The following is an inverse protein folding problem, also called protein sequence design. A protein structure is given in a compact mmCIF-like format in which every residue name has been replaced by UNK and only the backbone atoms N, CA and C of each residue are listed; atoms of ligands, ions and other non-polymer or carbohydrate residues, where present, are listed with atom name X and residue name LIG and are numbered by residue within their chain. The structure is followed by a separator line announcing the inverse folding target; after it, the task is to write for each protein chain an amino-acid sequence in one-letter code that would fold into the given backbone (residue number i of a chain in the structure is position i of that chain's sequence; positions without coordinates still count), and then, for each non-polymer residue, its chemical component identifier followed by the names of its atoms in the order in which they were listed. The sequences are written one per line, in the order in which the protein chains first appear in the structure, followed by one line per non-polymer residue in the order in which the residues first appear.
data_IF_997304245077
#
_entry.id   IF_997304245077
#
_cell.length_a   1.000
_cell.length_b   1.000
_cell.length_c   1.000
_cell.angle_alpha   90.00
_cell.angle_beta   90.00
_cell.angle_gamma   90.00
#
_symmetry.space_group_name_H-M   'P 1'
#
loop_
_entity.id
_entity.type
_entity.pdbx_description
1 polymer ?
#
# COMPACT_ATOMS: atom_id res chain seq x y z
N UNK A 1 15.04 25.19 -25.07
CA UNK A 1 13.69 24.98 -25.40
C UNK A 1 13.00 24.49 -24.21
N UNK A 2 11.98 25.36 -23.45
CA UNK A 2 11.71 25.34 -22.70
C UNK A 2 10.49 24.30 -22.48
N UNK A 3 10.58 23.25 -21.76
CA UNK A 3 9.38 22.48 -21.68
C UNK A 3 7.84 23.21 -21.00
N UNK A 4 6.97 22.73 -21.65
CA UNK A 4 5.72 23.36 -21.03
C UNK A 4 4.93 23.10 -20.04
N UNK A 5 4.39 24.03 -19.32
CA UNK A 5 3.51 23.14 -17.81
C UNK A 5 3.15 21.89 -18.12
N UNK A 6 2.79 21.53 -19.00
CA UNK A 6 1.61 19.95 -19.04
C UNK A 6 3.09 19.11 -19.41
N UNK A 7 3.86 19.73 -20.30
CA UNK A 7 5.09 18.29 -20.76
C UNK A 7 5.93 18.25 -18.75
N UNK A 8 5.98 19.17 -18.21
CA UNK A 8 6.75 18.98 -17.33
C UNK A 8 5.78 18.23 -16.17
N UNK A 9 4.48 18.37 -16.21
CA UNK A 9 3.59 17.35 -15.30
C UNK A 9 3.58 16.12 -15.46
N UNK A 10 3.32 15.47 -17.00
CA UNK A 10 3.67 14.70 -17.19
C UNK A 10 5.12 13.95 -17.21
N UNK A 11 5.97 14.55 -17.19
CA UNK A 11 7.43 14.11 -17.12
C UNK A 11 7.26 13.87 -15.31
N UNK A 12 6.94 14.51 -14.49
CA UNK A 12 6.81 14.40 -13.28
C UNK A 12 5.79 13.10 -12.74
N UNK A 13 4.96 12.67 -13.00
CA UNK A 13 3.68 12.00 -13.41
C UNK A 13 4.43 10.47 -13.74
N UNK A 14 5.40 10.72 -14.52
CA UNK A 14 6.28 9.18 -15.11
C UNK A 14 7.32 8.89 -14.16
N UNK A 15 8.16 10.00 -13.56
CA UNK A 15 9.09 9.58 -12.31
C UNK A 15 8.45 9.13 -11.06
N UNK A 16 7.17 10.12 -10.51
CA UNK A 16 6.95 9.24 -9.50
C UNK A 16 6.12 7.74 -9.89
N UNK A 17 5.78 7.64 -10.64
CA UNK A 17 5.37 5.85 -11.16
C UNK A 17 6.36 5.38 -11.28
N UNK A 18 7.48 5.64 -11.70
CA UNK A 18 8.93 4.80 -11.85
C UNK A 18 9.35 4.39 -10.43
N UNK A 19 9.33 5.75 -9.49
CA UNK A 19 9.67 6.07 -8.01
C UNK A 19 8.63 4.81 -7.61
N UNK A 20 7.90 4.93 -7.44
CA UNK A 20 6.89 4.15 -6.64
C UNK A 20 6.66 2.84 -6.38
N UNK A 21 7.07 2.06 -8.17
CA UNK A 21 7.04 1.15 -8.59
C UNK A 21 8.77 0.44 -7.77
N UNK A 22 9.43 0.95 -8.06
CA UNK A 22 11.22 0.54 -7.39
C UNK A 22 10.98 0.50 -6.13
N UNK A 23 10.28 1.31 -4.98
CA UNK A 23 10.15 1.64 -3.82
C UNK A 23 9.30 0.44 -3.65
N UNK A 24 7.86 -0.02 -3.64
CA UNK A 24 7.68 -1.77 -3.75
C UNK A 24 8.42 -2.90 -3.46
N UNK A 25 9.16 -2.92 -5.26
CA UNK A 25 9.90 -3.96 -5.92
C UNK A 25 10.99 -3.98 -4.32
N UNK A 26 11.99 -2.87 -4.19
CA UNK A 26 12.91 -3.14 -3.26
C UNK A 26 13.19 -2.28 -2.46
N UNK A 27 12.02 -1.68 -1.59
CA UNK A 27 12.47 -0.84 -0.23
C UNK A 27 12.43 0.55 -0.76
N UNK A 28 12.68 1.43 0.74
CA UNK A 28 13.04 3.01 0.06
C UNK A 28 14.39 3.20 -0.52
N UNK A 29 15.52 2.45 0.00
CA UNK A 29 16.40 3.16 -0.63
C UNK A 29 17.03 2.29 -2.01
N UNK A 30 15.69 1.52 -2.57
CA UNK A 30 16.04 0.90 -3.98
C UNK A 30 16.22 2.14 -4.70
N UNK A 31 15.75 3.46 -4.54
CA UNK A 31 15.82 4.50 -5.28
C UNK A 31 17.01 5.11 -5.75
N UNK A 32 17.15 5.05 -6.90
CA UNK A 32 18.75 5.75 -7.42
C UNK A 32 18.23 7.07 -8.11
N UNK A 33 18.08 8.21 -8.44
CA UNK A 33 17.60 9.22 -9.20
C UNK A 33 18.51 9.04 -10.54
N UNK A 34 19.58 8.62 -10.43
CA UNK A 34 20.14 8.54 -11.90
C UNK A 34 19.23 7.45 -12.73
N UNK A 35 18.94 6.41 -12.10
CA UNK A 35 18.40 5.54 -12.52
C UNK A 35 17.01 5.81 -12.63
N UNK A 36 15.88 6.21 -12.13
CA UNK A 36 14.85 6.80 -12.61
C UNK A 36 14.98 7.76 -13.48
N UNK A 37 15.97 8.77 -13.27
CA UNK A 37 15.61 9.62 -14.44
C UNK A 37 16.12 9.03 -15.73
N UNK A 38 16.90 8.07 -16.01
CA UNK A 38 17.10 7.45 -17.31
C UNK A 38 15.93 6.57 -17.14
N UNK A 39 14.99 5.86 -16.38
CA UNK A 39 13.72 5.38 -16.89
C UNK A 39 12.75 6.24 -17.50
N UNK A 40 13.04 7.25 -16.81
CA UNK A 40 11.59 8.25 -17.41
C UNK A 40 11.98 9.26 -18.60
N UNK A 41 13.20 8.57 -19.15
CA UNK A 41 13.70 9.16 -20.44
C UNK A 41 14.34 10.76 -19.83
N UNK A 42 15.11 10.94 -19.02
CA UNK A 42 15.42 12.75 -18.74
C UNK A 42 16.58 12.79 -18.61
N UNK A 43 17.34 13.57 -18.75
CA UNK A 43 18.62 13.80 -18.09
C UNK A 43 18.78 13.85 -16.14
N UNK A 44 19.89 13.45 -15.43
CA UNK A 44 20.29 13.51 -14.26
C UNK A 44 20.07 14.92 -13.85
N UNK A 45 20.28 16.17 -14.41
CA UNK A 45 20.31 17.39 -14.15
C UNK A 45 18.55 17.63 -14.31
N UNK A 46 18.28 17.37 -15.12
CA UNK A 46 16.19 17.41 -15.16
C UNK A 46 15.65 17.26 -13.71
N UNK A 47 16.24 16.40 -12.92
CA UNK A 47 16.05 16.10 -11.82
C UNK A 47 15.20 17.14 -10.61
N UNK A 48 16.21 18.08 -10.32
CA UNK A 48 15.68 19.00 -9.55
C UNK A 48 15.06 20.34 -10.18
N UNK A 49 14.70 20.08 -11.02
CA UNK A 49 13.51 21.44 -11.49
C UNK A 49 11.98 20.09 -11.43
N UNK A 50 12.17 18.78 -10.91
CA UNK A 50 10.83 18.28 -10.51
C UNK A 50 10.62 18.09 -8.63
N UNK A 51 12.05 17.72 -8.11
CA UNK A 51 11.96 17.44 -7.08
C UNK A 51 13.11 18.46 -6.47
N UNK A 52 12.65 18.81 -5.21
CA UNK A 52 13.94 19.43 -4.16
C UNK A 52 15.16 18.49 -3.79
N UNK A 53 15.15 17.40 -3.89
CA UNK A 53 15.61 16.22 -2.95
C UNK A 53 14.86 15.21 -3.08
N UNK A 54 16.19 14.06 -3.10
CA UNK A 54 16.05 12.52 -2.81
C UNK A 54 14.94 11.93 -2.04
N UNK A 55 14.59 12.79 -0.61
CA UNK A 55 13.67 12.75 0.04
C UNK A 55 12.56 12.88 0.13
N UNK A 56 11.98 13.93 -0.60
CA UNK A 56 11.30 14.77 -1.15
C UNK A 56 10.87 13.86 -2.72
N UNK A 57 11.18 12.98 -3.84
CA UNK A 57 11.02 12.45 -4.49
C UNK A 57 10.53 10.87 -3.54
N UNK A 58 11.03 10.14 -2.99
CA UNK A 58 11.24 9.20 -1.77
C UNK A 58 9.20 9.10 -1.40
N UNK A 59 8.93 10.55 -0.69
CA UNK A 59 8.29 11.06 0.26
C UNK A 59 6.72 10.52 -0.94
N UNK A 60 6.95 11.60 -2.31
CA UNK A 60 6.12 11.44 -2.82
C UNK A 60 5.57 10.19 -3.61
N UNK A 61 6.54 9.52 -3.76
CA UNK A 61 6.46 8.14 -4.64
C UNK A 61 5.98 7.07 -3.44
N UNK A 62 6.39 7.12 -2.40
CA UNK A 62 5.05 6.26 -1.10
C UNK A 62 4.10 6.86 -1.07
N UNK A 63 3.75 8.58 -1.00
CA UNK A 63 2.29 8.39 -1.43
C UNK A 63 1.36 7.97 -2.76
N UNK A 64 2.67 8.41 -3.63
CA UNK A 64 1.52 7.46 -4.97
C UNK A 64 1.65 6.11 -4.87
N UNK A 65 2.82 5.51 -4.36
CA UNK A 65 2.53 3.41 -4.20
C UNK A 65 1.71 3.29 -3.22
N UNK A 66 0.91 4.27 -2.52
CA UNK A 66 0.05 3.93 -1.04
C UNK A 66 -1.53 4.18 -2.03
N UNK A 67 -1.67 5.40 -2.49
CA UNK A 67 -2.94 5.65 -3.22
C UNK A 67 -3.05 4.13 -4.11
N UNK A 68 -1.66 4.22 -5.18
CA UNK A 68 -2.14 3.31 -6.30
C UNK A 68 -2.36 1.47 -6.20
N UNK A 69 -1.50 1.08 -4.97
CA UNK A 69 -2.14 0.31 -4.28
C UNK A 69 -3.46 -0.27 -4.22
N UNK A 70 -4.14 0.86 -3.58
CA UNK A 70 -4.91 1.01 -2.51
C UNK A 70 -6.11 0.36 -3.84
N UNK A 71 -6.14 2.09 -5.15
CA UNK A 71 -6.83 1.28 -6.08
C UNK A 71 -6.82 -0.11 -6.83
N UNK A 72 -5.83 -0.41 -6.90
CA UNK A 72 -5.83 -1.65 -7.52
C UNK A 72 -6.24 -3.04 -6.88
N UNK A 73 -6.08 -2.86 -5.32
CA UNK A 73 -6.48 -3.57 -4.27
C UNK A 73 -8.13 -3.80 -4.50
N UNK A 74 -8.86 -2.38 -4.55
CA UNK A 74 -10.48 -1.93 -4.92
C UNK A 74 -10.67 -2.73 -6.34
N UNK A 75 -10.07 -2.38 -7.16
CA UNK A 75 -10.51 -3.08 -8.44
C UNK A 75 -10.34 -4.26 -8.36
N UNK A 76 -9.51 -5.21 -7.96
CA UNK A 76 -9.40 -6.84 -7.93
C UNK A 76 -10.10 -7.50 -6.56
N UNK A 77 -10.74 -6.53 -5.80
CA UNK A 77 -12.04 -6.90 -5.20
C UNK A 77 -13.03 -7.78 -6.09
N UNK A 78 -13.18 -6.81 -7.14
CA UNK A 78 -14.56 -7.20 -8.12
C UNK A 78 -16.09 -7.09 -7.60
N UNK A 79 -15.89 -6.30 -5.96
CA UNK A 79 -17.30 -6.07 -5.49
C UNK A 79 -18.18 -5.34 -5.66
N UNK A 80 -19.39 -5.56 -5.99
CA UNK A 80 -20.57 -5.27 -6.72
C UNK A 80 -21.63 -4.57 -5.46
N UNK A 81 -21.07 -3.57 -4.70
CA UNK A 81 -21.49 -2.60 -3.45
C UNK A 81 -20.52 -1.98 -2.62
N UNK A 82 -21.45 -1.48 -1.80
CA UNK A 82 -20.35 -1.14 -0.65
C UNK A 82 -19.44 -1.68 -0.17
N UNK A 83 -18.26 -1.47 -0.16
CA UNK A 83 -17.10 -2.37 0.78
C UNK A 83 -17.46 -2.58 2.00
N UNK A 84 -16.80 -4.16 2.64
CA UNK A 84 -17.34 -4.92 3.64
C UNK A 84 -16.25 -5.62 3.68
N UNK A 85 -15.44 -5.50 5.68
CA UNK A 85 -14.29 -5.77 5.98
C UNK A 85 -13.78 -7.79 4.99
N UNK A 86 -15.07 -8.18 4.93
CA UNK A 86 -14.89 -9.41 4.09
C UNK A 86 -14.46 -9.19 2.42
N UNK A 87 -14.61 -8.01 1.82
CA UNK A 87 -14.24 -7.89 0.45
C UNK A 87 -12.58 -7.67 0.65
N UNK A 88 -12.07 -6.41 1.21
CA UNK A 88 -11.24 -5.97 1.59
C UNK A 88 -10.19 -7.38 2.33
N UNK A 89 -10.54 -8.26 3.00
CA UNK A 89 -9.87 -9.22 3.80
C UNK A 89 -9.83 -10.33 2.18
N UNK A 90 -10.74 -10.44 1.21
CA UNK A 90 -10.55 -10.98 0.05
C UNK A 90 -9.55 -10.68 -0.89
N UNK A 91 -9.98 -9.28 -1.06
CA UNK A 91 -9.22 -8.60 -2.35
C UNK A 91 -7.55 -8.25 -1.80
N UNK A 92 -7.15 -7.84 -0.20
CA UNK A 92 -5.96 -7.85 -0.04
C UNK A 92 -5.31 -8.78 0.08
N UNK A 93 -5.73 -10.31 0.78
CA UNK A 93 -5.27 -11.60 1.16
C UNK A 93 -5.40 -12.42 -0.05
N UNK A 94 -4.95 -12.25 -1.16
CA UNK A 94 -5.22 -12.88 -3.19
C UNK A 94 -3.68 -13.08 -3.14
N UNK A 95 -3.37 -14.11 -4.14
CA UNK A 95 -2.27 -14.50 -4.82
C UNK A 95 -2.06 -13.16 -5.71
N UNK A 96 -3.01 -12.16 -6.33
CA UNK A 96 -2.68 -11.62 -7.29
C UNK A 96 -1.89 -10.35 -6.41
N UNK A 97 -2.62 -9.89 -5.46
CA UNK A 97 -1.44 -9.25 -4.48
C UNK A 97 -0.18 -9.56 -4.25
N UNK A 98 -0.18 -10.64 -2.99
CA UNK A 98 1.02 -11.54 -2.83
C UNK A 98 2.11 -11.24 -4.20
N UNK A 99 1.82 -11.30 -5.36
CA UNK A 99 2.41 -11.62 -6.98
C UNK A 99 3.07 -10.35 -7.14
N UNK A 100 1.90 -9.42 -7.29
CA UNK A 100 2.38 -8.37 -7.77
C UNK A 100 3.10 -7.39 -6.68
N UNK A 101 4.08 -7.14 -6.49
CA UNK A 101 4.16 -6.61 -5.63
C UNK A 101 4.64 -4.95 -5.64
N UNK A 102 4.91 -4.70 -6.92
CA UNK A 102 5.09 -3.31 -7.57
C UNK A 102 3.97 -2.50 -7.74
N UNK A 103 2.63 -3.53 -7.60
CA UNK A 103 1.51 -2.39 -7.90
C UNK A 103 0.24 -2.75 -6.76
N UNK A 104 0.65 -3.46 -5.81
CA UNK A 104 0.44 -3.99 -4.57
C UNK A 104 0.22 -2.77 -3.41
N UNK A 105 -0.36 -2.92 -2.47
CA UNK A 105 -0.54 -2.06 -1.16
C UNK A 105 1.05 -1.84 -0.49
N UNK A 106 1.63 -0.57 -0.75
CA UNK A 106 2.47 -0.09 -0.19
C UNK A 106 2.79 -0.02 1.08
N UNK A 107 2.13 -0.33 1.69
CA UNK A 107 2.54 -0.72 3.40
C UNK A 107 2.69 -2.22 3.92
N UNK A 108 2.28 -3.41 2.97
CA UNK A 108 2.99 -4.30 3.14
C UNK A 108 4.77 -4.37 2.37
N UNK A 109 4.93 -3.79 1.97
CA UNK A 109 6.28 -3.94 1.49
C UNK A 109 6.82 -2.89 2.14
N UNK A 110 6.87 -1.07 2.27
CA UNK A 110 7.80 -0.49 3.11
C UNK A 110 7.39 0.22 4.40
N UNK A 111 6.34 -0.83 5.33
CA UNK A 111 5.88 0.13 6.75
C UNK A 111 7.37 0.01 7.65
N UNK A 112 7.92 -1.27 7.37
CA UNK A 112 9.29 -1.33 7.93
C UNK A 112 10.57 -0.56 7.84
N UNK A 113 10.29 0.10 6.56
CA UNK A 113 11.52 1.30 5.88
C UNK A 113 11.04 2.67 6.12
N UNK A 114 9.32 2.87 6.42
CA UNK A 114 9.14 4.21 6.82
C UNK A 114 9.54 4.03 8.02
N UNK A 115 9.39 3.24 9.16
CA UNK A 115 9.41 3.63 10.24
C UNK A 115 10.68 4.01 10.82
N UNK A 116 12.01 3.45 10.04
CA UNK A 116 13.28 3.95 10.20
C UNK A 116 13.61 5.28 9.30
N UNK A 117 12.79 5.82 7.90
CA UNK A 117 13.00 6.77 7.33
C UNK A 117 12.65 7.94 8.61
N UNK A 118 13.17 9.27 7.91
CA UNK A 118 13.26 10.54 8.27
C UNK A 118 11.47 10.92 8.52
N UNK A 119 11.19 11.86 9.14
CA UNK A 119 9.95 12.30 9.86
C UNK A 119 8.95 12.57 7.98
N UNK A 120 9.65 13.16 7.30
CA UNK A 120 8.24 13.64 5.89
C UNK A 120 8.20 11.96 5.44
N UNK A 121 8.76 11.58 5.42
CA UNK A 121 8.34 9.88 5.18
C UNK A 121 7.53 9.45 6.16
N UNK A 122 8.00 8.59 7.04
CA UNK A 122 6.96 8.61 7.98
C UNK A 122 5.54 9.18 8.23
N UNK A 123 5.54 10.40 8.03
CA UNK A 123 4.65 11.21 8.44
C UNK A 123 3.00 10.77 6.85
N UNK A 124 4.08 11.03 5.79
CA UNK A 124 3.14 10.26 4.69
C UNK A 124 2.54 8.59 4.96
N UNK A 125 3.34 7.96 5.58
CA UNK A 125 3.01 6.64 5.91
C UNK A 125 1.94 6.51 6.92
N UNK A 126 2.23 7.10 8.22
CA UNK A 126 0.75 7.47 8.97
C UNK A 126 0.28 8.41 9.09
N UNK A 127 -0.22 9.38 8.01
CA UNK A 127 -1.32 9.87 7.71
C UNK A 127 -2.36 8.80 6.67
N UNK A 128 -1.45 7.97 5.86
CA UNK A 128 -2.33 7.04 5.14
C UNK A 128 -2.83 5.76 6.41
N UNK A 129 -2.40 5.22 7.39
CA UNK A 129 -2.42 4.31 8.16
C UNK A 129 -4.00 5.04 8.78
N UNK A 130 -3.68 5.72 9.11
CA UNK A 130 -4.74 6.51 9.77
C UNK A 130 -6.54 6.42 8.74
N UNK A 131 -6.38 7.27 7.55
CA UNK A 131 -7.24 7.03 7.04
C UNK A 131 -7.13 5.59 6.56
N UNK A 132 -6.94 4.53 6.67
CA UNK A 132 -7.26 3.43 6.07
C UNK A 132 -7.71 2.50 7.60
N UNK A 133 -7.52 2.73 8.70
CA UNK A 133 -7.87 2.36 10.13
C UNK A 133 -9.69 2.94 10.17
N UNK A 134 -9.62 4.48 9.64
CA UNK A 134 -10.68 5.32 9.83
C UNK A 134 -11.54 4.69 9.09
N UNK A 135 -11.42 4.73 7.65
CA UNK A 135 -12.27 3.97 6.67
C UNK A 135 -12.88 2.68 7.01
N UNK A 136 -11.96 2.05 7.64
CA UNK A 136 -12.59 -0.04 7.39
C UNK A 136 -13.22 0.16 8.81
N UNK A 137 -13.16 1.04 10.10
CA UNK A 137 -14.20 1.51 11.03
C UNK A 137 -15.17 1.49 10.58
N UNK A 138 -15.72 2.67 9.43
CA UNK A 138 -16.85 2.86 8.92
C UNK A 138 -17.35 1.76 8.73
N UNK A 139 -16.54 0.91 7.95
CA UNK A 139 -17.31 -0.66 6.63
C UNK A 139 -17.49 -1.19 7.81
N UNK A 140 -16.94 -1.26 9.03
CA UNK A 140 -17.08 -2.19 9.99
C UNK A 140 -18.93 -2.01 10.55
N UNK A 141 -18.65 -0.93 10.99
CA UNK A 141 -20.05 0.14 11.34
C UNK A 141 -20.20 -0.27 13.00
N UNK A 142 -21.50 0.10 13.39
CA UNK A 142 -21.67 0.37 14.82
C UNK A 142 -21.65 -1.50 15.71
N UNK A 143 -20.31 -1.71 15.70
CA UNK A 143 -19.90 -3.07 16.59
C UNK A 143 -19.37 -2.73 17.81
N UNK A 144 -19.00 -3.26 19.02
CA UNK A 144 -18.24 -2.88 19.72
C UNK A 144 -16.85 -2.69 19.75
N UNK A 145 -15.51 -1.76 19.88
CA UNK A 145 -14.47 -2.03 19.70
C UNK A 145 -13.95 -1.82 18.34
N UNK A 146 -15.01 -1.40 17.03
CA UNK A 146 -14.90 -1.26 15.83
C UNK A 146 -13.43 -0.92 15.10
N UNK A 147 -13.27 0.22 15.74
CA UNK A 147 -11.55 0.88 15.74
C UNK A 147 -10.61 -0.24 15.70
N UNK A 148 -10.31 -1.05 17.22
CA UNK A 148 -9.50 -2.11 17.86
C UNK A 148 -9.71 -3.20 16.49
N UNK A 149 -10.74 -3.30 15.95
CA UNK A 149 -11.20 -4.69 15.04
C UNK A 149 -10.22 -4.45 13.31
N UNK A 150 -10.48 -2.75 13.24
CA UNK A 150 -10.14 -2.52 11.94
C UNK A 150 -8.52 -2.65 12.34
N UNK A 151 -8.33 -2.07 13.01
CA UNK A 151 -6.63 -2.04 13.60
C UNK A 151 -5.93 -3.05 13.63
N UNK A 152 -6.68 -4.45 14.48
CA UNK A 152 -6.01 -5.75 14.21
C UNK A 152 -5.92 -6.98 12.81
N UNK A 153 -7.41 -6.50 12.02
CA UNK A 153 -7.80 -6.81 10.90
C UNK A 153 -6.31 -6.35 9.92
N UNK A 154 -6.14 -5.11 10.18
CA UNK A 154 -4.96 -4.56 9.56
C UNK A 154 -3.63 -5.28 10.18
N UNK A 155 -3.16 -5.31 11.14
CA UNK A 155 -2.09 -6.19 11.39
C UNK A 155 -1.78 -7.43 10.88
N UNK A 156 -3.03 -8.02 11.21
CA UNK A 156 -2.96 -9.64 10.45
C UNK A 156 -2.88 -9.51 8.71
N UNK A 157 -3.68 -9.08 7.90
CA UNK A 157 -3.86 -8.89 7.02
C UNK A 157 -2.41 -8.18 6.10
N UNK A 158 -1.88 -7.52 7.00
CA UNK A 158 -0.15 -7.15 6.35
C UNK A 158 0.83 -8.10 6.38
N UNK A 159 0.98 -8.81 8.34
CA UNK A 159 1.84 -9.29 8.57
C UNK A 159 1.70 -10.91 7.76
N UNK A 160 -0.10 -11.26 7.65
CA UNK A 160 0.32 -12.30 6.48
C UNK A 160 0.61 -12.24 5.24
N UNK A 161 0.51 -11.10 4.27
CA UNK A 161 1.26 -10.75 3.19
C UNK A 161 2.45 -10.81 3.32
N UNK A 162 3.01 -10.41 3.83
CA UNK A 162 4.52 -10.08 4.48
C UNK A 162 5.24 -11.56 4.23
N UNK A 163 4.30 -12.38 5.60
CA UNK A 163 5.08 -13.88 5.66
C UNK A 163 4.83 -14.71 4.43
N UNK A 164 3.67 -14.37 3.83
CA UNK A 164 3.49 -15.16 2.15
C UNK A 164 4.66 -15.10 1.51
N UNK A 165 4.85 -13.85 0.88
CA UNK A 165 6.10 -13.44 -0.25
C UNK A 165 7.34 -14.79 0.43
N UNK A 166 7.38 -14.81 1.80
CA UNK A 166 8.95 -15.29 2.35
C UNK A 166 8.30 -16.36 1.09
N UNK A 167 7.87 -17.36 1.80
CA UNK A 167 6.92 -18.69 0.94
C UNK A 167 6.56 -18.84 -0.25
N UNK A 168 6.79 -17.85 -0.85
CA UNK A 168 6.55 -17.52 -2.73
C UNK A 168 6.82 -19.20 -3.12
N UNK A 169 5.88 -20.00 -4.10
CA UNK A 169 6.29 -21.13 -4.72
C UNK A 169 5.91 -22.13 -4.10
N UNK A 170 5.79 -22.34 -2.85
CA UNK A 170 5.46 -23.17 -1.57
C UNK A 170 3.90 -23.09 -1.28
N UNK A 171 3.34 -24.02 -1.20
CA UNK A 171 1.70 -24.57 -0.94
C UNK A 171 1.02 -23.61 0.53
N UNK A 172 2.37 -23.34 1.26
CA UNK A 172 2.24 -22.72 2.88
C UNK A 172 2.19 -21.29 2.35
N UNK A 173 2.56 -20.28 1.28
CA UNK A 173 1.94 -19.04 1.05
C UNK A 173 0.39 -18.89 0.88
N UNK A 174 -0.23 -20.23 0.20
CA UNK A 174 -1.95 -19.78 0.15
C UNK A 174 -2.48 -20.26 0.95
N UNK A 175 -1.35 -21.23 2.12
CA UNK A 175 -2.39 -21.17 3.35
C UNK A 175 -2.03 -20.05 4.24
N UNK A 176 -0.83 -19.59 4.73
CA UNK A 176 -1.05 -18.12 5.12
C UNK A 176 -2.19 -17.27 4.98
N UNK A 177 -2.19 -16.91 3.53
CA UNK A 177 -3.24 -15.65 3.08
C UNK A 177 -4.68 -16.65 3.56
N UNK A 178 -5.00 -17.83 3.01
CA UNK A 178 -6.14 -18.23 3.36
C UNK A 178 -6.51 -18.16 4.93
N UNK A 179 -5.41 -18.54 6.41
CA UNK A 179 -5.76 -18.95 7.17
C UNK A 179 -6.13 -17.29 7.89
N UNK A 180 -5.16 -16.13 7.63
CA UNK A 180 -5.39 -15.01 8.40
C UNK A 180 -6.73 -14.16 7.70
N UNK A 181 -7.18 -14.55 6.24
CA UNK A 181 -8.63 -14.29 5.89
C UNK A 181 -9.30 -14.89 6.79
N UNK A 182 -9.22 -15.95 6.98
CA UNK A 182 -10.29 -16.60 8.49
C UNK A 182 -10.23 -16.14 9.68
N UNK A 183 -9.39 -16.12 10.42
CA UNK A 183 -8.89 -15.15 11.28
C UNK A 183 -9.95 -13.81 11.24
N UNK A 184 -9.34 -12.59 10.42
CA UNK A 184 -10.00 -11.67 10.13
C UNK A 184 -11.69 -11.89 10.28
N UNK A 185 -12.34 -12.55 9.66
CA UNK A 185 -13.63 -13.30 9.73
C UNK A 185 -14.13 -13.39 10.61
N UNK A 186 -13.91 -14.56 11.38
CA UNK A 186 -13.87 -14.50 13.16
C UNK A 186 -13.91 -14.04 13.80
N UNK A 187 -12.86 -12.69 14.28
CA UNK A 187 -12.75 -11.41 14.54
C UNK A 187 -14.38 -10.80 14.31
N UNK A 188 -14.80 -9.96 13.01
CA UNK A 188 -16.05 -9.52 12.40
C UNK A 188 -17.22 -9.96 13.34
N UNK A 189 -17.22 -11.44 13.13
CA UNK A 189 -18.76 -12.21 13.62
C UNK A 189 -18.56 -12.54 15.05
N UNK A 190 -17.23 -12.69 15.89
CA UNK A 190 -17.47 -12.20 17.36
C UNK A 190 -17.78 -10.88 17.66
N UNK A 191 -16.82 -10.17 16.92
CA UNK A 191 -17.48 -8.26 17.74
C UNK A 191 -19.34 -8.28 17.03
N UNK A 192 -19.82 -8.63 15.79
CA UNK A 192 -20.49 -8.57 15.69
C UNK A 192 -22.15 -9.68 16.20
N UNK A 193 -21.85 -10.49 17.02
CA UNK A 193 -22.43 -11.11 17.93
C UNK A 193 -22.46 -10.77 19.24
N UNK A 194 -21.50 -9.96 20.34
CA UNK A 194 -21.57 -9.33 21.23
C UNK A 194 -21.87 -8.24 21.45
N UNK A 195 -22.26 -7.62 19.80
CA UNK A 195 -23.58 -6.47 19.85
C UNK A 195 -24.73 -6.73 20.19
N UNK A 196 -25.19 -7.92 19.43
CA UNK A 196 -26.67 -8.56 19.53
C UNK A 196 -27.19 -9.20 20.89
N UNK A 197 -26.07 -9.17 21.63
CA UNK A 197 -26.40 -9.59 23.19
C UNK A 197 -26.87 -7.99 24.37
#
# INVERSE_FOLDING_TARGET
MGHSRAEKAESRERILGIAARQIREGGLDSVSIADVMKAANLTHGGFYGHFPSRTALIAAALERALIDGEAASLAASGAKGAPTLKSIANSYLSPVHRDHVGEGCAISALASDAGRAEPEIRDVMRERLEDYFSRTTAVIGDVPDAEALAISSWCTMIGAMMLSRVYKDDPRSDEILRLARRTVLDLEARARKTAET
#
